data_IF_688710932703
#
_entry.id   IF_688710932703
#
_cell.length_a   1.000
_cell.length_b   1.000
_cell.length_c   1.000
_cell.angle_alpha   90.00
_cell.angle_beta   90.00
_cell.angle_gamma   90.00
#
_symmetry.space_group_name_H-M   'P 1'
#
loop_
_entity.id
_entity.type
_entity.pdbx_description
1 polymer ?
#
# COMPACT_ATOMS: atom_id res chain seq x y z
N UNK A 1 -2.87 -1.13 26.24
CA UNK A 1 -2.63 -1.36 24.58
C UNK A 1 -1.60 -1.84 23.71
N UNK A 2 -0.40 -1.85 23.88
CA UNK A 2 0.54 -2.54 23.37
C UNK A 2 0.91 -3.71 23.43
N UNK A 3 0.69 -4.62 24.50
CA UNK A 3 0.52 -5.57 25.28
C UNK A 3 -0.08 -6.65 24.18
N UNK A 4 -1.31 -5.83 23.99
CA UNK A 4 -2.44 -7.13 22.88
C UNK A 4 -1.86 -7.09 21.13
N UNK A 5 -1.06 -5.87 21.01
CA UNK A 5 -0.30 -5.86 19.76
C UNK A 5 0.56 -6.86 19.61
N UNK A 6 1.91 -6.98 20.23
CA UNK A 6 2.20 -7.75 20.74
C UNK A 6 2.14 -9.39 20.71
N UNK A 7 1.43 -9.41 21.40
CA UNK A 7 0.73 -10.86 21.59
C UNK A 7 -0.60 -11.08 20.43
N UNK A 8 -0.83 -10.47 19.77
CA UNK A 8 -1.21 -10.82 18.41
C UNK A 8 0.28 -11.56 17.46
N UNK A 9 0.89 -10.42 17.24
CA UNK A 9 1.86 -10.73 16.73
C UNK A 9 2.82 -12.03 17.10
N UNK A 10 3.04 -12.50 18.27
CA UNK A 10 4.01 -13.81 18.48
C UNK A 10 3.13 -14.76 17.99
N UNK A 11 1.81 -14.41 18.42
CA UNK A 11 0.92 -15.89 17.80
C UNK A 11 1.15 -16.14 16.25
N UNK A 12 1.06 -14.69 15.51
CA UNK A 12 1.24 -15.15 13.77
C UNK A 12 2.76 -15.28 13.41
N UNK A 13 3.55 -15.01 14.10
CA UNK A 13 4.98 -15.24 14.22
C UNK A 13 5.57 -16.73 14.64
N UNK A 14 4.49 -17.21 15.29
CA UNK A 14 4.74 -18.55 15.97
C UNK A 14 3.74 -19.27 15.10
N UNK A 15 2.80 -19.25 14.89
CA UNK A 15 2.41 -20.49 13.03
C UNK A 15 3.30 -20.03 12.26
N UNK A 16 3.61 -19.35 11.79
CA UNK A 16 4.76 -18.81 10.84
C UNK A 16 6.19 -19.62 11.26
N UNK A 17 6.48 -19.49 11.96
CA UNK A 17 7.62 -20.62 12.56
C UNK A 17 6.91 -21.76 12.28
N UNK A 18 6.16 -22.27 13.21
CA UNK A 18 5.52 -23.91 13.22
C UNK A 18 6.03 -24.38 12.05
N UNK A 19 4.95 -24.01 10.82
CA UNK A 19 4.53 -24.01 9.88
C UNK A 19 5.61 -24.26 8.65
N UNK A 20 6.56 -23.26 9.15
CA UNK A 20 7.69 -23.60 8.13
C UNK A 20 8.98 -24.63 8.85
N UNK A 21 9.26 -24.84 10.06
CA UNK A 21 9.52 -25.65 10.56
C UNK A 21 9.17 -27.16 10.37
N UNK A 22 7.96 -27.49 9.94
CA UNK A 22 7.53 -28.34 9.36
C UNK A 22 7.49 -28.73 7.83
N UNK A 23 7.50 -28.01 7.12
CA UNK A 23 7.49 -27.81 5.73
C UNK A 23 9.06 -28.22 5.43
N UNK A 24 10.08 -27.76 6.36
CA UNK A 24 11.59 -27.95 6.04
C UNK A 24 11.78 -29.37 6.29
N UNK A 25 11.46 -29.61 7.41
CA UNK A 25 11.63 -30.98 8.03
C UNK A 25 11.16 -32.08 6.72
N UNK A 26 9.71 -32.29 6.74
CA UNK A 26 8.89 -33.17 5.55
C UNK A 26 9.25 -32.74 3.96
N UNK A 27 9.92 -31.63 3.61
CA UNK A 27 10.25 -31.55 2.54
C UNK A 27 11.74 -31.90 2.05
N UNK A 28 12.68 -31.22 2.68
CA UNK A 28 13.95 -31.17 2.62
C UNK A 28 14.96 -31.06 1.45
N UNK A 29 14.17 -29.98 0.79
CA UNK A 29 13.94 -29.53 -0.34
C UNK A 29 13.69 -30.53 -2.09
N UNK A 30 13.08 -31.54 -1.35
CA UNK A 30 13.21 -32.45 -2.45
C UNK A 30 11.53 -31.85 -3.18
N UNK A 31 11.59 -31.99 -4.72
CA UNK A 31 10.68 -31.37 -5.10
C UNK A 31 9.39 -32.02 -5.17
N UNK A 32 9.30 -33.71 -5.05
CA UNK A 32 7.89 -34.02 -5.19
C UNK A 32 7.43 -33.65 -3.25
N UNK A 33 8.22 -34.19 -2.52
CA UNK A 33 8.01 -34.12 -1.30
C UNK A 33 7.26 -32.48 -1.19
N UNK A 34 7.71 -31.43 -1.62
CA UNK A 34 7.45 -29.83 -1.90
C UNK A 34 6.00 -30.37 -2.29
N UNK A 35 5.43 -31.05 -3.52
CA UNK A 35 4.09 -31.37 -4.05
C UNK A 35 3.45 -31.51 -2.97
N UNK A 36 3.79 -32.55 -2.34
CA UNK A 36 3.17 -33.60 -1.42
C UNK A 36 2.08 -32.76 -0.68
N UNK A 37 3.07 -31.94 0.34
CA UNK A 37 2.77 -30.69 1.67
C UNK A 37 2.56 -29.53 0.92
N UNK A 38 2.54 -29.16 -0.38
CA UNK A 38 1.45 -27.79 -0.43
C UNK A 38 0.45 -27.14 -0.10
N UNK A 39 -0.59 -28.07 0.65
CA UNK A 39 -1.58 -27.41 1.42
C UNK A 39 -1.02 -27.01 2.49
N UNK A 40 0.15 -27.28 3.02
CA UNK A 40 0.56 -26.67 4.58
C UNK A 40 0.66 -24.73 4.70
N UNK A 41 1.25 -24.07 3.34
CA UNK A 41 1.37 -22.75 3.58
C UNK A 41 -0.36 -22.35 3.00
N UNK A 42 -1.33 -23.10 2.74
CA UNK A 42 -2.34 -23.26 2.47
C UNK A 42 -3.45 -22.95 3.59
N UNK A 43 -3.01 -24.22 4.77
CA UNK A 43 -3.47 -24.11 5.93
C UNK A 43 -3.12 -22.90 6.72
N UNK A 44 -1.61 -22.68 6.77
CA UNK A 44 -1.22 -21.22 7.30
C UNK A 44 -1.98 -20.06 7.43
N UNK A 45 -2.61 -20.16 5.77
CA UNK A 45 -3.32 -18.87 5.44
C UNK A 45 -4.26 -18.29 5.76
N UNK A 46 -5.04 -19.74 6.39
CA UNK A 46 -6.49 -20.22 6.14
C UNK A 46 -6.55 -20.16 8.08
N UNK A 47 -5.28 -20.35 8.76
CA UNK A 47 -5.19 -20.07 10.63
C UNK A 47 -5.26 -18.98 10.01
N UNK A 48 -4.53 -18.12 9.54
CA UNK A 48 -4.60 -16.55 9.91
C UNK A 48 -5.55 -15.54 9.72
N UNK A 49 -6.11 -15.76 8.32
CA UNK A 49 -7.48 -15.79 8.38
C UNK A 49 -8.74 -16.17 9.28
N UNK A 50 -8.81 -17.27 9.82
CA UNK A 50 -9.67 -17.52 11.08
C UNK A 50 -9.19 -16.66 12.05
N UNK A 51 -7.60 -16.20 12.79
CA UNK A 51 -7.19 -15.88 13.84
C UNK A 51 -7.97 -14.24 13.70
N UNK A 52 -8.29 -13.64 12.42
CA UNK A 52 -8.98 -12.63 12.29
C UNK A 52 -10.37 -12.39 12.65
N UNK A 53 -10.65 -13.32 12.11
CA UNK A 53 -12.33 -13.80 11.60
C UNK A 53 -13.15 -14.21 13.01
N UNK A 54 -12.43 -15.28 13.32
CA UNK A 54 -13.29 -15.88 14.74
C UNK A 54 -13.84 -14.93 15.89
N UNK A 55 -15.06 -14.63 15.82
CA UNK A 55 -15.75 -13.76 17.23
C UNK A 55 -15.45 -14.63 18.42
N UNK A 56 -14.43 -15.82 18.86
CA UNK A 56 -13.62 -15.86 20.15
C UNK A 56 -13.21 -14.71 21.24
N UNK A 57 -13.30 -14.62 22.49
CA UNK A 57 -12.53 -14.24 23.28
C UNK A 57 -11.24 -14.59 23.75
N UNK A 58 -10.33 -14.49 22.72
CA UNK A 58 -8.93 -14.75 22.40
C UNK A 58 -8.37 -13.68 21.47
N UNK A 59 -7.28 -13.46 21.73
CA UNK A 59 -6.73 -12.74 20.99
C UNK A 59 -7.37 -11.03 20.56
N UNK A 60 -8.02 -10.57 21.75
CA UNK A 60 -8.26 -9.36 21.85
C UNK A 60 -9.53 -8.58 20.85
N UNK A 61 -10.53 -9.64 21.03
CA UNK A 61 -11.89 -9.57 20.30
C UNK A 61 -12.49 -8.65 19.85
N UNK A 62 -12.44 -7.52 20.57
CA UNK A 62 -12.48 -5.79 20.11
C UNK A 62 -12.00 -5.15 18.87
N UNK A 63 -10.72 -5.55 19.15
CA UNK A 63 -9.24 -5.12 18.27
C UNK A 63 -9.99 -5.43 16.86
N UNK A 64 -10.00 -6.50 16.93
CA UNK A 64 -10.34 -7.42 15.66
C UNK A 64 -11.88 -7.34 15.06
N UNK A 65 -12.83 -7.14 15.59
CA UNK A 65 -14.05 -6.44 15.34
C UNK A 65 -13.83 -5.23 14.47
N UNK A 66 -13.49 -3.97 15.51
CA UNK A 66 -12.71 -3.31 14.94
C UNK A 66 -12.33 -3.03 13.39
N UNK A 67 -11.07 -3.56 13.24
CA UNK A 67 -10.48 -4.16 12.09
C UNK A 67 -11.42 -4.57 11.23
N UNK A 68 -12.49 -5.35 11.75
CA UNK A 68 -13.40 -5.99 10.14
C UNK A 68 -14.19 -4.87 10.07
N UNK A 69 -15.00 -4.46 10.93
CA UNK A 69 -15.65 -2.86 10.92
C UNK A 69 -14.81 -1.83 9.69
N UNK A 70 -13.81 -1.46 9.92
CA UNK A 70 -13.29 -0.51 9.31
C UNK A 70 -12.76 -1.35 7.98
N UNK A 71 -12.74 -2.53 7.58
CA UNK A 71 -12.26 -3.48 6.61
C UNK A 71 -13.31 -3.05 5.43
N UNK A 72 -14.72 -3.49 6.32
CA UNK A 72 -16.11 -3.12 5.24
C UNK A 72 -16.52 -1.65 5.75
N UNK A 73 -15.85 -0.79 5.78
CA UNK A 73 -16.53 0.86 5.75
C UNK A 73 -15.14 1.32 4.57
N UNK A 74 -13.94 0.77 4.49
CA UNK A 74 -13.18 1.11 3.48
C UNK A 74 -13.58 0.25 2.52
N UNK A 75 -14.24 -0.56 1.89
CA UNK A 75 -14.58 -1.33 1.05
C UNK A 75 -15.69 -0.38 0.46
N UNK A 76 -17.04 0.16 0.99
CA UNK A 76 -17.67 0.62 0.51
C UNK A 76 -17.86 2.14 0.67
N UNK A 77 -16.39 2.31 0.76
CA UNK A 77 -16.00 4.00 1.11
C UNK A 77 -16.49 4.66 2.01
N UNK A 78 -17.38 4.21 3.14
CA UNK A 78 -17.92 5.11 3.91
C UNK A 78 -17.17 5.18 5.28
N UNK A 79 -15.99 6.41 4.87
CA UNK A 79 -14.76 6.82 6.00
C UNK A 79 -15.78 7.06 6.93
N UNK A 80 -15.55 7.24 8.27
CA UNK A 80 -16.37 7.56 9.27
C UNK A 80 -15.72 8.84 9.96
N UNK A 81 -16.07 9.79 10.27
CA UNK A 81 -15.22 10.91 10.50
C UNK A 81 -14.55 11.11 11.83
N UNK A 82 -15.10 10.76 12.96
CA UNK A 82 -14.20 10.09 14.14
C UNK A 82 -12.82 9.18 13.96
N UNK A 83 -13.55 7.99 13.10
CA UNK A 83 -11.79 7.04 13.07
C UNK A 83 -11.36 7.36 11.44
N UNK A 84 -11.32 8.53 11.05
CA UNK A 84 -11.18 8.66 9.37
C UNK A 84 -9.36 8.48 9.52
N UNK A 85 -8.92 8.54 10.31
CA UNK A 85 -7.20 8.60 10.65
C UNK A 85 -7.08 7.07 9.69
N UNK A 86 -7.96 6.24 10.83
CA UNK A 86 -7.57 4.84 11.21
C UNK A 86 -7.97 4.04 9.55
N UNK A 87 -9.27 4.35 9.10
CA UNK A 87 -9.61 3.97 7.71
C UNK A 87 -9.24 4.45 6.81
N UNK A 88 -7.88 5.82 6.57
CA UNK A 88 -6.84 6.46 5.48
C UNK A 88 -5.95 5.54 5.70
N UNK A 89 -5.40 5.45 7.27
CA UNK A 89 -4.39 4.62 6.93
C UNK A 89 -4.13 3.05 6.63
N UNK A 90 -5.54 2.53 6.98
CA UNK A 90 -5.70 1.17 6.82
C UNK A 90 -5.84 1.11 4.93
N UNK A 91 -6.49 1.36 4.79
CA UNK A 91 -7.04 1.95 2.88
C UNK A 91 -5.36 2.04 2.37
N UNK A 92 -4.77 3.03 2.68
CA UNK A 92 -3.19 3.04 2.33
C UNK A 92 -2.35 1.94 2.09
N UNK A 93 -2.20 1.25 3.52
CA UNK A 93 -2.04 0.04 3.85
C UNK A 93 -2.42 -1.27 3.04
N UNK A 94 -3.49 -1.17 2.60
CA UNK A 94 -3.62 -2.06 1.85
C UNK A 94 -3.56 -1.81 0.53
N UNK A 95 -3.06 -0.47 -0.38
CA UNK A 95 -2.05 -0.36 -1.80
C UNK A 95 -0.96 -1.05 -2.08
N UNK A 96 -0.47 -0.90 -0.75
CA UNK A 96 1.06 -1.85 -0.74
C UNK A 96 1.34 -3.47 -0.52
N UNK A 97 -0.22 -4.01 -0.31
CA UNK A 97 -0.80 -5.30 -0.38
C UNK A 97 -1.35 -5.31 -1.90
N UNK A 98 -1.14 -5.34 -3.04
CA UNK A 98 -2.05 -5.06 -4.24
C UNK A 98 -1.23 -6.06 -4.84
N UNK A 99 0.05 -6.14 -4.69
CA UNK A 99 0.92 -7.51 -5.63
C UNK A 99 0.69 -8.91 -4.54
N UNK A 100 0.47 -8.64 -3.44
CA UNK A 100 0.32 -9.73 -2.33
C UNK A 100 -0.88 -10.32 -2.61
N UNK A 101 -2.18 -9.64 -2.85
CA UNK A 101 -3.28 -9.93 -3.22
C UNK A 101 -3.00 -10.98 -4.58
N UNK A 102 -2.93 -9.99 -5.78
CA UNK A 102 -2.31 -10.85 -7.19
C UNK A 102 -2.17 -12.41 -6.65
N UNK A 103 -0.70 -12.76 -5.64
CA UNK A 103 -0.11 -13.59 -5.77
C UNK A 103 -1.10 -14.78 -4.70
N UNK A 104 -1.67 -14.57 -3.86
CA UNK A 104 -2.55 -15.02 -3.27
C UNK A 104 -3.89 -15.62 -4.34
N UNK A 105 -4.11 -14.76 -5.12
CA UNK A 105 -4.88 -15.28 -5.85
C UNK A 105 -4.75 -16.01 -6.83
N UNK A 106 -3.32 -15.91 -7.53
CA UNK A 106 -2.92 -17.03 -8.23
C UNK A 106 -3.07 -17.92 -7.87
N UNK A 107 -2.00 -18.52 -6.70
CA UNK A 107 -1.79 -19.43 -5.73
C UNK A 107 -3.25 -20.23 -5.65
N UNK A 108 -4.19 -19.60 -5.04
CA UNK A 108 -5.34 -20.15 -4.93
C UNK A 108 -6.16 -20.50 -5.97
N UNK A 109 -5.79 -19.60 -7.19
CA UNK A 109 -6.12 -20.52 -8.08
C UNK A 109 -6.06 -21.57 -9.54
N UNK A 110 -4.64 -21.71 -9.01
CA UNK A 110 -4.10 -22.68 -9.20
C UNK A 110 -4.07 -24.21 -8.22
N UNK A 111 -4.55 -23.86 -7.06
CA UNK A 111 -4.74 -24.89 -5.98
C UNK A 111 -6.14 -25.71 -6.47
N UNK A 112 -7.52 -24.51 -6.68
CA UNK A 112 -8.25 -25.17 -7.09
C UNK A 112 -8.79 -25.92 -8.65
N UNK A 113 -7.54 -25.63 -9.34
CA UNK A 113 -7.70 -25.92 -10.84
C UNK A 113 -6.78 -27.34 -11.00
N UNK A 114 -6.12 -27.59 -10.01
CA UNK A 114 -5.16 -28.90 -9.70
C UNK A 114 -3.93 -28.67 -10.05
N UNK A 115 -3.60 -27.51 -10.44
CA UNK A 115 -2.38 -27.12 -10.81
C UNK A 115 -1.51 -26.64 -9.45
N UNK A 116 -0.28 -27.91 -9.30
CA UNK A 116 0.57 -27.14 -8.06
C UNK A 116 0.80 -26.40 -7.38
N UNK A 117 0.42 -25.36 -6.46
CA UNK A 117 0.43 -24.19 -6.18
C UNK A 117 1.78 -23.76 -5.86
N UNK A 118 2.74 -24.62 -5.98
CA UNK A 118 4.16 -24.66 -5.07
C UNK A 118 4.87 -24.61 -6.66
N UNK A 119 4.32 -24.96 -7.71
CA UNK A 119 4.97 -24.79 -8.90
C UNK A 119 5.20 -23.10 -9.65
N UNK A 120 5.82 -22.78 -10.86
CA UNK A 120 5.76 -21.59 -11.32
C UNK A 120 4.46 -21.25 -11.44
N UNK A 121 4.33 -19.67 -11.61
CA UNK A 121 3.40 -19.28 -11.20
C UNK A 121 2.26 -19.46 -12.55
N UNK A 122 1.02 -19.68 -12.35
CA UNK A 122 -0.02 -19.73 -13.80
C UNK A 122 -0.58 -18.64 -13.57
N UNK A 123 0.14 -17.12 -14.48
CA UNK A 123 -0.60 -16.11 -14.48
C UNK A 123 -1.56 -15.38 -15.17
N UNK A 124 -1.96 -16.70 -16.01
CA UNK A 124 -3.40 -16.46 -16.64
C UNK A 124 -4.54 -17.21 -15.97
N UNK A 125 -4.14 -17.92 -14.77
CA UNK A 125 -5.05 -18.66 -14.27
C UNK A 125 -6.03 -17.48 -13.67
N UNK A 126 -7.32 -17.92 -14.26
CA UNK A 126 -8.66 -17.51 -13.85
C UNK A 126 -8.69 -16.59 -14.85
N UNK A 127 -7.99 -16.17 -15.85
CA UNK A 127 -8.26 -15.41 -17.31
C UNK A 127 -7.49 -13.99 -16.95
N UNK A 128 -7.09 -13.80 -18.26
CA UNK A 128 -6.50 -12.99 -18.94
C UNK A 128 -6.79 -11.42 -17.92
N UNK A 129 -7.62 -10.99 -17.41
CA UNK A 129 -7.82 -9.71 -16.73
C UNK A 129 -8.24 -9.77 -15.42
N UNK A 130 -8.29 -11.14 -14.92
CA UNK A 130 -8.55 -11.20 -13.25
C UNK A 130 -7.87 -10.80 -12.33
N UNK A 131 -5.86 -10.99 -12.68
CA UNK A 131 -4.87 -10.34 -12.08
C UNK A 131 -4.70 -9.29 -12.07
N UNK A 132 -4.75 -8.71 -13.31
CA UNK A 132 -4.44 -7.03 -13.22
C UNK A 132 -6.25 -6.14 -12.18
N UNK A 133 -7.21 -6.63 -12.54
CA UNK A 133 -8.17 -6.40 -11.36
C UNK A 133 -7.97 -6.25 -10.00
N UNK A 134 -7.82 -7.23 -9.66
CA UNK A 134 -7.40 -7.86 -8.71
C UNK A 134 -5.67 -6.98 -7.88
N UNK A 135 -5.21 -6.81 -8.73
CA UNK A 135 -3.89 -5.88 -8.65
C UNK A 135 -4.20 -4.13 -8.49
N UNK A 136 -5.31 -3.97 -9.18
CA UNK A 136 -6.27 -2.70 -9.79
C UNK A 136 -7.04 -2.17 -8.03
N UNK A 137 -7.35 -3.49 -7.50
CA UNK A 137 -8.40 -3.13 -6.83
C UNK A 137 -8.56 -2.31 -5.21
N UNK A 138 -7.13 -2.36 -4.99
CA UNK A 138 -6.72 -1.84 -3.59
C UNK A 138 -6.76 0.21 -3.89
N UNK A 139 -6.17 0.60 -5.19
CA UNK A 139 -6.47 1.69 -5.74
C UNK A 139 -7.58 2.04 -6.24
N UNK A 140 -8.64 1.22 -6.66
CA UNK A 140 -9.88 1.55 -6.94
C UNK A 140 -10.73 1.73 -5.75
N UNK A 141 -10.52 1.03 -4.42
CA UNK A 141 -11.15 1.73 -2.98
C UNK A 141 -10.70 2.90 -2.83
N UNK A 142 -9.66 3.13 -3.05
CA UNK A 142 -9.47 4.52 -2.34
C UNK A 142 -9.88 5.62 -3.43
N UNK A 143 -9.61 5.55 -4.63
CA UNK A 143 -10.34 6.15 -5.58
C UNK A 143 -11.93 6.65 -5.97
N UNK A 144 -12.71 5.26 -5.23
CA UNK A 144 -14.07 5.43 -4.74
C UNK A 144 -14.20 6.43 -3.47
N UNK A 145 -13.41 5.75 -2.57
CA UNK A 145 -13.07 6.88 -1.04
C UNK A 145 -13.10 8.17 -1.42
N UNK A 146 -12.14 8.85 -2.21
CA UNK A 146 -11.34 10.09 -2.60
C UNK A 146 -12.73 10.87 -3.20
N UNK A 147 -13.35 10.25 -4.15
CA UNK A 147 -14.46 10.83 -5.33
C UNK A 147 -15.59 10.70 -4.07
N UNK A 148 -16.16 10.02 -3.41
CA UNK A 148 -17.50 10.35 -2.30
C UNK A 148 -16.84 11.19 -1.61
N UNK A 149 -15.95 11.45 -0.94
CA UNK A 149 -15.70 12.83 -0.08
C UNK A 149 -15.45 13.78 -0.49
N UNK A 150 -15.45 13.64 -1.92
CA UNK A 150 -15.16 15.19 -3.09
C UNK A 150 -16.49 15.68 -3.04
N UNK A 151 -17.55 14.25 -3.56
CA UNK A 151 -18.75 14.63 -3.40
C UNK A 151 -19.52 15.30 -2.33
N UNK A 152 -18.92 14.55 -1.36
CA UNK A 152 -19.58 15.08 0.11
C UNK A 152 -19.19 16.69 0.66
N UNK A 153 -17.97 17.71 0.36
CA UNK A 153 -17.74 18.60 0.33
C UNK A 153 -18.50 19.16 -0.89
N UNK A 154 -19.26 19.39 -1.79
CA UNK A 154 -19.45 20.17 -2.91
C UNK A 154 -20.57 21.25 -2.41
N UNK A 155 -19.95 22.26 -2.44
CA UNK A 155 -20.35 23.81 -1.81
C UNK A 155 -19.60 24.31 -0.50
N UNK A 156 -18.64 23.49 -0.20
CA UNK A 156 -17.60 23.68 0.71
C UNK A 156 -16.36 24.50 0.14
N UNK A 157 -15.49 25.90 0.48
CA UNK A 157 -14.72 25.85 -0.52
C UNK A 157 -13.97 25.19 -0.98
N UNK A 158 -12.91 25.93 -1.99
CA UNK A 158 -12.03 25.41 -2.51
C UNK A 158 -10.88 24.55 -2.14
N UNK A 159 -10.36 25.27 -0.70
CA UNK A 159 -9.49 24.67 0.39
C UNK A 159 -9.61 23.38 0.53
N UNK A 160 -11.14 23.01 1.06
CA UNK A 160 -11.75 21.95 1.50
C UNK A 160 -11.75 20.86 0.65
N UNK A 161 -12.28 21.05 -0.49
CA UNK A 161 -12.45 20.05 -1.84
C UNK A 161 -11.28 19.95 -2.71
N UNK A 162 -10.61 20.59 -2.49
CA UNK A 162 -9.36 20.21 -3.70
C UNK A 162 -8.47 18.31 -3.32
N UNK A 163 -7.92 19.10 -2.03
CA UNK A 163 -7.49 18.06 -1.54
C UNK A 163 -7.82 16.39 -1.73
N UNK A 164 -9.35 16.45 -1.82
CA UNK A 164 -9.96 14.81 -1.78
C UNK A 164 -9.79 14.96 -3.40
N UNK A 165 -10.08 15.77 -4.18
CA UNK A 165 -9.80 15.43 -6.00
C UNK A 165 -8.53 15.55 -6.47
N UNK A 166 -7.31 15.96 -5.43
CA UNK A 166 -5.76 15.63 -6.01
C UNK A 166 -5.77 13.98 -5.53
N UNK A 167 -6.11 13.79 -4.25
CA UNK A 167 -5.85 12.60 -3.94
C UNK A 167 -6.59 11.00 -4.53
N UNK A 168 -8.01 11.82 -5.22
CA UNK A 168 -8.57 11.06 -6.68
C UNK A 168 -7.46 10.69 -7.66
N UNK A 169 -6.87 11.96 -8.16
CA UNK A 169 -6.10 11.65 -9.38
C UNK A 169 -4.91 11.02 -8.79
N UNK A 170 -3.93 11.20 -7.54
CA UNK A 170 -2.58 10.52 -7.17
C UNK A 170 -3.70 8.73 -7.25
N UNK A 171 -4.53 8.39 -6.83
CA UNK A 171 -5.10 6.74 -6.94
C UNK A 171 -5.56 6.42 -8.73
N UNK A 172 -6.05 7.32 -9.26
CA UNK A 172 -5.94 7.38 -10.57
C UNK A 172 -4.95 7.07 -11.29
N UNK A 173 -4.05 7.66 -11.10
CA UNK A 173 -2.54 7.83 -11.87
C UNK A 173 -2.09 5.91 -12.24
N UNK A 174 -2.42 5.04 -10.83
CA UNK A 174 -2.09 3.97 -10.69
C UNK A 174 -2.56 2.70 -11.94
N UNK A 175 -3.82 3.02 -12.28
CA UNK A 175 -4.47 2.48 -13.39
C UNK A 175 -4.02 2.43 -14.75
N UNK A 176 -3.22 3.09 -15.58
CA UNK A 176 -2.85 3.58 -16.51
C UNK A 176 -1.25 2.60 -16.20
N UNK A 177 -0.47 2.34 -15.42
CA UNK A 177 0.22 1.48 -14.98
C UNK A 177 -0.02 0.02 -15.13
N UNK A 178 -1.10 -0.32 -14.39
CA UNK A 178 -1.43 -1.41 -14.47
C UNK A 178 -1.98 -1.77 -15.62
N UNK A 179 -2.99 -1.23 -16.61
CA UNK A 179 -3.72 -1.54 -17.54
C UNK A 179 -2.20 -1.70 -18.95
N UNK A 180 -1.16 -1.01 -18.99
CA UNK A 180 0.15 -0.73 -19.76
C UNK A 180 0.72 -2.27 -19.55
N UNK A 181 1.08 -2.74 -18.48
CA UNK A 181 1.33 -3.86 -17.52
C UNK A 181 1.20 -5.05 -18.49
N UNK A 182 -0.62 -5.29 -18.52
CA UNK A 182 -1.32 -6.28 -18.35
C UNK A 182 -1.29 -6.31 -20.37
N UNK A 183 -1.57 -5.23 -20.86
CA UNK A 183 -1.88 -5.44 -22.12
C UNK A 183 -0.19 -6.10 -22.51
N UNK A 184 0.94 -5.05 -22.01
CA UNK A 184 2.34 -6.08 -22.67
C UNK A 184 2.24 -7.45 -22.49
N UNK A 185 1.68 -8.17 -21.60
CA UNK A 185 1.55 -9.57 -21.63
C UNK A 185 0.71 -10.39 -22.44
N UNK A 186 -0.60 -9.54 -22.90
CA UNK A 186 -1.54 -9.91 -23.59
C UNK A 186 -0.72 -10.37 -25.00
N UNK A 187 0.39 -9.16 -25.48
CA UNK A 187 0.47 -9.62 -27.00
C UNK A 187 1.35 -10.58 -26.82
N UNK A 188 0.71 -11.72 -27.66
CA UNK A 188 1.78 -12.56 -27.96
C UNK A 188 2.56 -12.16 -29.26
N UNK A 189 4.06 -12.95 -29.08
CA UNK A 189 5.20 -11.92 -29.11
C UNK A 189 5.39 -12.04 -30.92
N UNK A 190 4.55 -12.16 -31.41
CA UNK A 190 4.22 -11.74 -33.36
C UNK A 190 2.57 -11.26 -34.02
N UNK A 191 2.59 -10.70 -32.80
CA UNK A 191 0.66 -9.78 -33.47
C UNK A 191 0.92 -8.58 -33.70
N UNK A 192 1.93 -7.91 -32.63
CA UNK A 192 1.97 -6.20 -33.01
C UNK A 192 3.58 -6.25 -33.48
N UNK A 193 3.38 -5.37 -34.60
CA UNK A 193 5.02 -4.90 -34.95
C UNK A 193 5.40 -4.16 -33.85
N UNK A 194 6.99 -4.39 -34.15
CA UNK A 194 8.40 -3.41 -33.11
C UNK A 194 7.75 -2.14 -32.76
N UNK A 195 6.96 -1.49 -33.69
CA UNK A 195 6.82 0.05 -32.82
C UNK A 195 5.57 -0.11 -32.32
N UNK A 196 4.48 -1.30 -31.91
CA UNK A 196 3.54 -1.35 -31.02
C UNK A 196 4.10 -1.47 -29.93
N UNK A 197 5.03 -2.38 -29.35
CA UNK A 197 5.38 -3.03 -28.28
C UNK A 197 6.27 -1.67 -27.76
N UNK A 198 7.31 -1.10 -28.44
CA UNK A 198 8.10 0.23 -28.12
C UNK A 198 6.72 1.11 -27.50
N UNK A 199 5.87 1.56 -28.23
CA UNK A 199 4.81 2.28 -27.65
C UNK A 199 3.88 2.04 -26.61
N UNK A 200 3.83 0.58 -26.32
CA UNK A 200 3.20 0.57 -24.97
C UNK A 200 3.75 0.38 -23.90
N UNK A 201 5.39 0.47 -24.20
CA UNK A 201 6.42 0.56 -23.02
C UNK A 201 6.55 1.77 -22.46
N UNK A 202 6.78 2.72 -23.43
CA UNK A 202 6.75 4.32 -23.17
C UNK A 202 5.78 4.64 -22.43
N UNK A 203 4.60 4.38 -22.85
CA UNK A 203 3.58 4.75 -22.30
C UNK A 203 3.18 4.24 -20.97
N UNK A 204 3.81 2.87 -20.28
CA UNK A 204 3.88 1.96 -19.08
C UNK A 204 5.38 3.20 -18.42
N UNK A 205 6.39 3.24 -19.19
CA UNK A 205 7.42 4.00 -18.16
C UNK A 205 6.73 5.58 -18.02
N UNK A 206 5.66 6.25 -19.05
CA UNK A 206 5.43 6.86 -18.76
C UNK A 206 4.69 7.68 -17.33
N UNK A 207 3.74 6.25 -17.35
CA UNK A 207 2.89 5.71 -16.48
C UNK A 207 3.34 6.19 -15.18
N UNK A 208 4.43 5.15 -15.03
CA UNK A 208 4.68 4.79 -14.27
C UNK A 208 5.61 6.24 -13.63
N UNK A 209 6.81 7.14 -14.28
CA UNK A 209 6.99 8.13 -14.00
C UNK A 209 5.78 9.23 -13.17
N UNK A 210 4.79 9.37 -14.18
CA UNK A 210 3.77 9.83 -13.71
C UNK A 210 3.29 9.99 -11.97
N UNK A 211 2.62 8.33 -11.82
CA UNK A 211 2.65 7.68 -10.81
C UNK A 211 3.19 7.84 -9.52
N UNK A 212 4.50 7.75 -9.71
CA UNK A 212 5.54 7.28 -8.56
C UNK A 212 5.99 8.91 -8.08
N UNK A 213 6.45 10.20 -9.19
CA UNK A 213 6.68 11.28 -8.68
C UNK A 213 5.27 12.13 -8.05
N UNK A 214 4.26 11.86 -8.35
CA UNK A 214 2.71 12.26 -7.36
C UNK A 214 2.58 11.86 -6.27
N UNK A 215 2.58 10.54 -5.91
CA UNK A 215 2.76 9.43 -4.95
C UNK A 215 3.76 9.79 -4.13
N UNK A 216 5.13 10.47 -4.59
CA UNK A 216 6.35 10.47 -3.82
C UNK A 216 6.28 12.27 -3.11
N UNK A 217 6.09 13.20 -3.98
CA UNK A 217 5.23 14.62 -3.64
C UNK A 217 4.34 14.22 -2.49
N UNK A 218 2.98 13.20 -2.86
CA UNK A 218 1.96 13.23 -2.05
C UNK A 218 2.45 12.48 -0.37
N UNK A 219 3.51 11.86 -0.30
CA UNK A 219 4.27 11.20 1.27
C UNK A 219 4.77 12.43 1.83
N UNK A 220 5.67 13.45 1.39
CA UNK A 220 6.50 14.36 2.03
C UNK A 220 5.70 15.00 1.83
N UNK A 221 5.05 15.72 1.20
CA UNK A 221 4.23 17.38 0.98
C UNK A 221 2.97 17.16 1.85
N UNK A 222 1.99 16.11 1.97
CA UNK A 222 1.08 16.05 2.31
C UNK A 222 0.68 14.96 3.46
N UNK A 223 1.11 13.56 3.39
CA UNK A 223 1.20 12.93 4.61
C UNK A 223 2.42 13.21 5.51
N UNK A 224 3.71 13.57 5.05
CA UNK A 224 4.53 14.00 6.26
C UNK A 224 4.52 15.28 6.54
N UNK A 225 3.44 16.05 5.67
CA UNK A 225 3.14 18.04 5.92
C UNK A 225 4.84 18.44 5.63
N UNK A 226 5.71 18.14 5.13
CA UNK A 226 6.95 18.63 5.23
C UNK A 226 7.38 19.72 3.86
N UNK A 227 7.60 20.95 4.42
CA UNK A 227 7.72 21.93 3.80
C UNK A 227 8.78 22.54 2.36
N UNK A 228 9.46 20.89 1.88
CA UNK A 228 10.26 20.65 1.21
C UNK A 228 10.13 20.84 -0.38
N UNK A 229 9.02 21.25 -0.87
CA UNK A 229 8.74 21.32 -1.76
C UNK A 229 7.60 22.77 -1.97
N UNK A 230 7.56 23.40 -0.93
CA UNK A 230 6.94 24.75 -0.35
C UNK A 230 7.93 25.92 -1.00
N UNK A 231 7.76 26.97 -1.18
CA UNK A 231 8.31 28.33 -0.67
C UNK A 231 8.67 28.63 0.65
N UNK A 232 7.89 28.04 1.63
CA UNK A 232 8.55 27.80 3.10
C UNK A 232 9.77 27.23 3.24
N UNK A 233 10.37 26.06 2.12
CA UNK A 233 11.75 25.58 2.45
C UNK A 233 12.68 26.28 2.97
N UNK A 234 13.15 27.30 2.40
CA UNK A 234 14.36 28.45 3.05
C UNK A 234 14.00 29.20 4.30
N UNK A 235 12.80 29.28 4.85
CA UNK A 235 12.41 29.50 6.17
C UNK A 235 13.26 29.35 7.43
N UNK A 236 13.97 30.86 7.99
CA UNK A 236 14.98 30.39 8.84
C UNK A 236 14.58 29.65 10.29
N UNK A 237 13.09 29.85 10.29
CA UNK A 237 12.47 29.02 11.78
C UNK A 237 12.07 27.63 11.77
N UNK A 238 12.62 27.32 10.10
CA UNK A 238 12.16 25.60 9.84
C UNK A 238 13.99 25.20 9.45
N UNK A 239 14.41 23.71 10.02
CA UNK A 239 15.17 22.88 9.22
C UNK A 239 15.15 22.94 7.93
N UNK A 240 16.00 23.32 6.83
CA UNK A 240 15.44 23.50 5.44
C UNK A 240 14.39 22.25 4.48
N UNK A 241 13.24 23.07 4.47
CA UNK A 241 12.04 21.48 4.22
C UNK A 241 11.48 20.89 5.32
N UNK A 242 11.76 20.92 6.66
CA UNK A 242 11.23 20.41 7.56
C UNK A 242 10.22 21.04 8.37
N UNK A 243 9.06 20.69 9.55
CA UNK A 243 8.33 20.83 10.05
C UNK A 243 8.93 21.62 11.48
N UNK A 244 7.93 22.52 11.94
CA UNK A 244 9.14 22.99 13.06
C UNK A 244 8.67 22.27 14.04
N UNK A 245 7.31 21.77 14.09
CA UNK A 245 7.08 20.57 15.21
C UNK A 245 7.41 19.07 14.88
N UNK A 246 8.94 18.82 15.53
CA UNK A 246 9.19 17.57 15.13
C UNK A 246 9.23 16.53 16.79
N UNK A 247 8.90 15.35 16.41
CA UNK A 247 8.67 14.65 17.87
C UNK A 247 9.84 13.50 17.82
N UNK A 248 10.53 13.29 16.41
CA UNK A 248 11.65 13.08 16.21
C UNK A 248 13.27 13.81 16.20
N UNK A 249 13.89 13.50 17.35
CA UNK A 249 14.77 14.99 17.29
C UNK A 249 15.56 15.13 16.41
N UNK A 250 16.33 14.22 15.71
CA UNK A 250 17.38 14.00 15.24
C UNK A 250 17.18 14.34 13.48
N UNK A 251 17.00 15.79 12.60
CA UNK A 251 16.57 15.91 11.45
C UNK A 251 16.74 15.02 10.59
N UNK A 252 18.29 14.52 10.52
CA UNK A 252 19.02 13.43 9.43
C UNK A 252 17.91 11.98 9.19
N UNK A 253 17.19 11.87 10.36
CA UNK A 253 15.93 10.80 10.61
C UNK A 253 14.55 10.94 9.11
N UNK A 254 14.27 12.25 9.18
CA UNK A 254 13.29 12.54 7.76
C UNK A 254 14.04 12.50 6.66
N UNK A 255 15.22 13.46 6.64
CA UNK A 255 16.00 13.10 5.22
C UNK A 255 16.12 11.75 4.62
N UNK A 256 16.80 11.18 5.82
CA UNK A 256 16.70 9.41 5.42
C UNK A 256 15.57 8.58 5.01
N UNK A 257 14.42 9.19 6.13
CA UNK A 257 13.01 9.07 5.37
C UNK A 257 12.62 8.76 4.13
N UNK A 258 12.79 10.57 3.42
CA UNK A 258 12.68 11.11 2.47
C UNK A 258 13.56 10.20 0.86
N UNK A 259 14.58 10.17 1.35
CA UNK A 259 15.51 9.44 0.72
C UNK A 259 14.87 8.46 0.47
N UNK A 260 14.87 7.09 1.27
CA UNK A 260 14.48 5.75 1.80
C UNK A 260 12.96 5.42 0.89
N UNK A 261 11.88 6.81 1.26
CA UNK A 261 10.68 6.61 0.04
C UNK A 261 10.86 6.51 -1.18
N UNK A 262 11.58 8.15 -1.72
CA UNK A 262 11.74 7.89 -3.13
C UNK A 262 12.42 6.79 -4.01
N UNK A 263 13.40 6.06 -2.95
CA UNK A 263 14.66 4.81 -3.70
C UNK A 263 13.57 3.55 -3.90
N UNK A 264 12.93 3.31 -2.47
CA UNK A 264 11.79 1.91 -2.26
C UNK A 264 10.82 2.45 -3.44
N UNK A 265 10.14 3.46 -3.41
CA UNK A 265 8.71 3.84 -4.49
C UNK A 265 9.32 3.40 -5.90
N UNK A 266 10.83 3.30 -6.32
CA UNK A 266 10.95 3.20 -7.79
C UNK A 266 10.72 1.35 -8.24
N UNK A 267 11.07 0.57 -6.99
CA UNK A 267 11.04 -0.78 -6.77
C UNK A 267 9.63 -0.93 -6.79
N UNK A 268 8.57 -0.16 -6.83
CA UNK A 268 7.15 -0.72 -6.55
C UNK A 268 6.51 -0.26 -8.30
N UNK A 269 7.39 0.25 -9.08
CA UNK A 269 7.36 0.63 -10.52
C UNK A 269 8.47 -1.23 -11.20
N UNK A 270 9.40 -1.54 -10.76
CA UNK A 270 9.79 -2.23 -11.68
C UNK A 270 9.28 -3.89 -10.78
N UNK A 271 8.83 -4.15 -9.51
CA UNK A 271 7.74 -5.09 -9.58
C UNK A 271 6.50 -5.57 -10.65
N UNK A 272 6.21 -4.52 -10.90
CA UNK A 272 5.03 -4.54 -12.44
C UNK A 272 5.51 -4.37 -13.94
N UNK A 273 7.17 -4.21 -14.04
CA UNK A 273 7.77 -4.45 -15.21
C UNK A 273 7.14 -5.54 -16.28
N UNK A 274 6.84 -5.32 -17.39
CA UNK A 274 6.58 -6.57 -18.02
C UNK A 274 8.09 -7.76 -18.07
N UNK A 275 8.62 -7.30 -18.21
CA UNK A 275 9.77 -8.23 -18.41
C UNK A 275 10.61 -8.70 -16.94
N UNK A 276 10.43 -8.04 -15.68
CA UNK A 276 10.71 -9.16 -14.61
C UNK A 276 9.64 -10.15 -14.56
N UNK A 277 8.90 -10.26 -15.34
CA UNK A 277 7.54 -11.97 -15.26
C UNK A 277 8.29 -13.03 -16.00
N UNK A 278 8.81 -12.23 -17.01
CA UNK A 278 9.53 -12.86 -18.17
C UNK A 278 10.57 -13.91 -17.46
N UNK A 279 11.31 -13.47 -16.50
CA UNK A 279 12.61 -14.09 -15.94
C UNK A 279 11.91 -15.03 -14.50
N UNK A 280 11.03 -16.26 -14.60
CA UNK A 280 11.00 -16.91 -13.84
C UNK A 280 11.88 -16.99 -12.80
N UNK A 281 12.94 -17.62 -12.98
CA UNK A 281 14.35 -17.17 -11.76
C UNK A 281 14.30 -16.24 -11.03
N UNK A 282 13.51 -15.54 -11.23
CA UNK A 282 13.52 -14.32 -9.97
C UNK A 282 12.64 -14.22 -9.03
N UNK A 283 11.80 -15.26 -8.85
CA UNK A 283 10.69 -14.52 -7.61
C UNK A 283 11.42 -14.56 -6.26
N UNK A 284 12.26 -14.86 -5.99
CA UNK A 284 13.44 -14.58 -4.84
C UNK A 284 13.48 -12.92 -5.01
N UNK A 285 13.41 -12.39 -6.02
CA UNK A 285 13.62 -11.27 -6.38
C UNK A 285 12.23 -10.52 -6.37
N UNK A 286 11.44 -10.86 -7.08
CA UNK A 286 9.93 -10.11 -6.78
C UNK A 286 9.28 -10.27 -5.54
N UNK A 287 9.53 -11.66 -4.44
CA UNK A 287 9.82 -11.29 -3.00
C UNK A 287 10.47 -10.48 -1.97
N UNK A 288 11.94 -10.39 -2.20
CA UNK A 288 12.26 -9.13 -1.85
C UNK A 288 11.84 -7.59 -2.15
N UNK A 289 11.50 -7.62 -3.63
CA UNK A 289 10.59 -6.30 -3.84
C UNK A 289 9.28 -6.13 -3.08
N UNK A 290 8.60 -7.51 -3.04
CA UNK A 290 7.30 -7.20 -2.10
C UNK A 290 7.70 -6.87 -0.90
N UNK A 291 8.44 -7.56 -0.04
CA UNK A 291 8.86 -7.35 1.56
C UNK A 291 9.00 -5.27 1.21
N UNK A 292 10.39 -4.99 0.64
CA UNK A 292 10.67 -3.50 0.35
C UNK A 292 9.86 -2.62 0.53
N UNK A 293 8.32 -2.94 -0.26
CA UNK A 293 7.23 -2.01 -0.12
C UNK A 293 6.66 -2.01 0.88
N UNK A 294 6.03 -3.19 1.81
CA UNK A 294 5.78 -3.11 3.47
C UNK A 294 6.55 -2.74 3.96
N UNK A 295 7.76 -2.58 3.75
CA UNK A 295 8.72 -2.16 5.09
C UNK A 295 8.65 -0.54 4.47
N UNK A 296 8.62 -0.28 3.20
CA UNK A 296 8.53 1.18 2.70
C UNK A 296 7.65 1.94 3.07
N UNK A 297 5.94 1.39 3.23
CA UNK A 297 5.18 1.55 4.05
C UNK A 297 5.20 1.80 5.77
N UNK A 298 5.69 0.45 6.19
CA UNK A 298 5.90 0.69 7.49
C UNK A 298 6.78 2.09 8.29
N UNK A 299 7.67 2.45 7.32
CA UNK A 299 8.57 3.69 7.90
C UNK A 299 6.97 4.66 7.87
N UNK A 300 6.95 4.98 6.30
CA UNK A 300 5.89 5.67 6.22
C UNK A 300 4.78 6.09 7.46
N UNK A 301 4.10 5.02 7.83
CA UNK A 301 3.37 4.85 9.29
C UNK A 301 3.61 5.36 10.16
N UNK A 302 4.90 5.68 10.32
CA UNK A 302 5.76 6.67 11.68
C UNK A 302 6.02 7.98 11.70
N UNK A 303 5.76 8.33 10.34
CA UNK A 303 5.90 10.09 10.25
C UNK A 303 4.74 10.30 10.04
N UNK A 304 3.74 9.61 9.53
CA UNK A 304 2.60 9.81 8.95
C UNK A 304 1.49 9.97 10.50
N UNK A 305 1.76 9.46 11.72
CA UNK A 305 1.05 9.21 12.95
C UNK A 305 1.40 10.41 13.59
N UNK A 306 2.94 10.18 13.61
CA UNK A 306 3.60 11.59 13.99
C UNK A 306 2.82 13.11 13.11
N UNK A 307 2.42 13.37 11.87
CA UNK A 307 1.84 14.25 11.82
C UNK A 307 0.62 14.36 11.85
N UNK A 308 -0.44 13.41 12.62
CA UNK A 308 -1.24 14.09 12.97
C UNK A 308 -1.31 13.65 14.23
N UNK A 309 -0.41 13.45 15.06
CA UNK A 309 -0.28 13.35 15.83
C UNK A 309 -0.46 15.33 16.92
N UNK A 310 0.91 15.92 16.12
CA UNK A 310 1.01 17.29 15.98
C UNK A 310 -0.01 18.17 15.33
N UNK A 311 -0.83 17.47 14.40
CA UNK A 311 -2.46 18.30 14.20
C UNK A 311 -2.90 18.11 14.83
N UNK A 312 -3.20 17.15 15.52
CA UNK A 312 -4.37 17.13 16.96
C UNK A 312 -3.97 18.02 18.27
N UNK A 313 -2.56 18.04 18.57
CA UNK A 313 -2.13 18.89 19.61
C UNK A 313 -2.05 19.81 18.97
N UNK A 314 -1.94 20.74 17.95
CA UNK A 314 -1.75 22.09 17.84
C UNK A 314 -3.19 22.33 17.86
N UNK A 315 -4.30 21.68 17.41
CA UNK A 315 -5.65 22.23 17.72
C UNK A 315 -6.27 21.46 18.89
N UNK A 316 -5.87 21.17 19.86
CA UNK A 316 -6.06 21.08 20.94
C UNK A 316 -5.71 21.98 21.50
N UNK A 317 -4.49 22.63 21.57
CA UNK A 317 -3.10 23.47 22.29
C UNK A 317 -4.16 25.05 21.45
N UNK A 318 -4.13 25.37 20.47
CA UNK A 318 -4.57 25.84 20.14
C UNK A 318 -6.29 26.76 20.24
N UNK A 319 -6.99 26.34 21.23
CA UNK A 319 -8.01 26.55 21.93
C UNK A 319 -8.17 26.89 23.25
N UNK A 320 -6.43 27.07 23.78
CA UNK A 320 -5.84 27.13 25.20
C UNK A 320 -4.94 28.46 24.60
N UNK A 321 -4.14 28.71 23.77
CA UNK A 321 -3.56 29.32 23.60
C UNK A 321 -3.34 30.31 21.79
N UNK A 322 -3.98 30.61 21.28
CA UNK A 322 -4.00 31.11 20.16
C UNK A 322 -5.08 31.71 19.62
N UNK A 323 -5.59 33.04 20.75
CA UNK A 323 -6.15 33.86 19.70
C UNK A 323 -5.44 34.56 18.86
N UNK A 324 -5.63 34.69 17.55
CA UNK A 324 -5.06 35.09 16.11
C UNK A 324 -4.09 33.93 15.79
N UNK A 325 -4.32 33.24 14.96
CA UNK A 325 -3.80 32.85 13.81
C UNK A 325 -4.31 33.04 12.05
N UNK A 326 -4.60 34.36 11.57
CA UNK A 326 -5.18 34.58 10.65
C UNK A 326 -5.66 33.80 9.57
N UNK A 327 -6.43 33.47 8.83
CA UNK A 327 -6.63 32.56 7.28
C UNK A 327 -5.97 32.93 6.56
N UNK A 328 -5.10 32.63 5.96
CA UNK A 328 -4.88 32.90 4.29
C UNK A 328 -5.92 33.14 3.78
N UNK A 329 -6.19 34.44 3.41
CA UNK A 329 -6.90 34.99 2.20
C UNK A 329 -5.94 34.88 1.26
N UNK A 330 -5.54 34.33 -0.11
CA UNK A 330 -4.78 34.90 -1.24
C UNK A 330 -5.81 35.46 -1.90
N UNK A 331 -5.55 36.78 -1.85
CA UNK A 331 -5.79 38.13 -2.44
C UNK A 331 -4.74 38.70 -3.53
N UNK A 332 -3.80 37.55 -4.55
CA UNK A 332 -3.88 38.84 -5.99
C UNK A 332 -3.67 37.62 -6.94
#
# INVERSE_FOLDING_TARGET
MHTSVYRVASILSAMLAVNLMIFWRYTSSDTESVRKWEMLPGLLLLGILITFVLPINILHREGRYRLLKNFRRIAFGYIDREQRFSDLLLADVLTSYAKVLGDLWICSCMFFTGISSTSMPERQCGGTYMLPIIIALPSAIRLRQCLIEYGRNIGRPASERKPHMYNAMKYASAFPVILFSALQKDTDAGSKGLAGEVALYRFWLLSVLVNSSFSFYWDVARDWDLSLFSAARSNPEHPFGLRQVMIFPVPSVYYAAIFLDGLLRLTWSLKLSPHLDRYGDLELGVFILQFLEIFRRWLWIFFRVETEWTRTETRMGGDILLGEYPYKSDSD
#
